data_IF_607895493983
#
_entry.id   IF_607895493983
#
_cell.length_a   1.000
_cell.length_b   1.000
_cell.length_c   1.000
_cell.angle_alpha   90.00
_cell.angle_beta   90.00
_cell.angle_gamma   90.00
#
_symmetry.space_group_name_H-M   'P 1'
#
loop_
_entity.id
_entity.type
_entity.pdbx_description
1 polymer ?
#
# COMPACT_ATOMS: atom_id res chain seq x y z
N UNK A 1 4.58 -7.42 14.45
CA UNK A 1 3.51 -7.57 13.24
C UNK A 1 1.82 -7.89 14.00
N UNK A 2 1.10 -7.07 13.95
CA UNK A 2 -0.19 -7.24 14.30
C UNK A 2 -1.14 -6.64 13.24
N UNK A 3 -2.21 -7.77 12.90
CA UNK A 3 -3.38 -7.73 12.34
C UNK A 3 -4.26 -6.85 12.81
N UNK A 4 -5.04 -6.07 12.09
CA UNK A 4 -5.93 -5.06 12.55
C UNK A 4 -7.25 -6.01 12.52
N UNK A 5 -8.33 -5.32 13.29
CA UNK A 5 -9.83 -6.55 14.02
C UNK A 5 -10.60 -5.82 11.95
N UNK A 6 -10.29 -5.13 11.51
CA UNK A 6 -11.11 -4.35 10.58
C UNK A 6 -10.92 -3.81 9.28
N UNK A 7 -9.79 -5.18 7.86
CA UNK A 7 -9.12 -4.35 6.99
C UNK A 7 -9.88 -3.56 6.12
N UNK A 8 -9.02 -2.82 6.10
CA UNK A 8 -10.16 -1.67 4.44
C UNK A 8 -8.95 -1.21 3.59
N UNK A 9 -10.01 -0.84 2.29
CA UNK A 9 -9.31 -0.12 1.35
C UNK A 9 -8.65 0.78 1.30
N UNK A 10 -7.51 0.78 0.81
CA UNK A 10 -6.44 2.14 0.66
C UNK A 10 -6.13 2.49 -0.85
N UNK A 11 -4.94 3.17 -0.61
CA UNK A 11 -3.96 3.13 -2.14
C UNK A 11 -2.82 2.90 -1.64
N UNK A 12 -1.71 2.43 -2.61
CA UNK A 12 -0.36 2.61 -1.78
C UNK A 12 0.19 3.95 -3.02
N UNK A 13 1.55 4.26 -2.75
CA UNK A 13 2.26 4.71 -3.83
C UNK A 13 3.36 3.75 -4.15
N UNK A 14 3.24 3.87 -5.58
CA UNK A 14 4.05 3.24 -6.70
C UNK A 14 5.08 4.73 -7.09
N UNK A 15 6.73 4.57 -7.37
CA UNK A 15 7.35 4.85 -8.26
C UNK A 15 7.34 4.49 -9.61
N UNK A 16 7.62 4.39 -10.42
CA UNK A 16 7.56 3.99 -11.83
C UNK A 16 8.70 4.80 -13.07
N UNK A 17 10.19 4.16 -12.99
CA UNK A 17 11.28 5.29 -13.92
C UNK A 17 10.87 5.25 -14.83
N UNK A 18 10.23 6.17 -15.70
CA UNK A 18 10.14 6.77 -17.32
C UNK A 18 11.34 6.28 -17.88
N UNK A 19 10.93 6.73 -19.34
CA UNK A 19 11.81 6.15 -20.24
C UNK A 19 13.18 7.20 -20.55
N UNK A 20 13.16 8.75 -19.68
CA UNK A 20 13.60 9.78 -19.34
C UNK A 20 14.22 9.79 -18.39
N UNK A 21 14.40 8.61 -17.58
CA UNK A 21 15.27 8.37 -16.24
C UNK A 21 14.71 9.31 -15.14
N UNK A 22 13.46 9.66 -15.58
CA UNK A 22 12.39 10.60 -14.20
C UNK A 22 11.48 9.31 -13.50
N UNK A 23 11.28 9.64 -12.36
CA UNK A 23 10.27 9.23 -11.66
C UNK A 23 8.60 9.60 -11.72
N UNK A 24 8.12 8.42 -11.58
CA UNK A 24 6.36 8.86 -11.99
C UNK A 24 5.98 8.31 -10.63
N UNK A 25 5.43 9.01 -9.64
CA UNK A 25 4.28 8.82 -8.78
C UNK A 25 2.77 8.20 -9.14
N UNK A 26 2.61 7.05 -8.53
CA UNK A 26 0.65 6.51 -8.99
C UNK A 26 0.37 6.23 -8.21
N UNK A 27 -0.93 6.13 -7.85
CA UNK A 27 -1.60 5.11 -7.04
C UNK A 27 -2.42 4.25 -7.06
N UNK A 28 -1.99 3.26 -6.65
CA UNK A 28 -2.52 2.01 -6.60
C UNK A 28 -3.22 1.48 -5.73
N UNK A 29 -4.56 0.59 -5.79
CA UNK A 29 -5.67 0.13 -5.20
C UNK A 29 -4.94 -0.90 -3.87
N UNK A 30 -4.85 -0.96 -2.73
CA UNK A 30 -4.60 -2.07 -1.76
C UNK A 30 -5.56 -2.07 -0.79
N UNK A 31 -5.46 -3.25 -0.16
CA UNK A 31 -6.14 -3.34 1.10
C UNK A 31 -4.89 -3.21 2.20
N UNK A 32 -5.20 -2.65 3.60
CA UNK A 32 -4.44 -2.62 4.99
C UNK A 32 -5.49 -3.71 5.82
N UNK A 33 -4.12 -4.66 6.16
CA UNK A 33 -4.41 -5.64 6.74
C UNK A 33 -4.22 -5.91 7.98
N UNK A 34 -2.96 -5.02 8.49
CA UNK A 34 -2.27 -5.30 9.68
C UNK A 34 -1.11 -3.77 10.06
N UNK A 35 -0.31 -3.70 10.77
CA UNK A 35 0.79 -2.66 11.24
C UNK A 35 1.80 -3.44 11.36
N UNK A 36 3.23 -3.11 11.55
CA UNK A 36 4.31 -3.52 11.47
C UNK A 36 5.48 -2.08 12.09
N UNK A 37 6.13 -2.68 12.66
CA UNK A 37 7.82 -2.23 12.32
C UNK A 37 8.44 -2.51 10.54
N UNK A 38 8.93 -0.97 9.94
CA UNK A 38 9.91 -1.10 8.99
C UNK A 38 11.33 -1.83 10.10
N UNK A 39 12.54 -2.03 8.79
CA UNK A 39 13.71 -2.21 9.15
C UNK A 39 14.15 -1.38 10.40
N UNK A 40 14.33 0.13 10.39
CA UNK A 40 14.53 1.17 10.86
C UNK A 40 13.40 1.30 12.48
N UNK A 41 12.55 0.08 12.32
CA UNK A 41 11.72 0.44 13.71
C UNK A 41 10.81 1.42 14.00
N UNK A 42 10.35 2.23 12.35
CA UNK A 42 9.29 3.02 12.40
C UNK A 42 7.96 2.26 12.05
N UNK A 43 6.71 2.73 12.46
CA UNK A 43 5.93 2.21 12.08
C UNK A 43 5.31 2.46 11.02
N UNK A 44 4.81 0.80 10.03
CA UNK A 44 4.53 0.72 8.66
C UNK A 44 2.98 -0.40 8.52
N UNK A 45 2.28 0.17 7.26
CA UNK A 45 1.38 -0.74 7.25
C UNK A 45 1.75 -1.88 6.25
N UNK A 46 0.56 -3.53 6.94
CA UNK A 46 1.30 -4.12 5.80
C UNK A 46 -0.24 -3.94 5.20
N UNK A 47 -0.19 -4.61 3.77
CA UNK A 47 -0.66 -4.05 2.87
C UNK A 47 -0.87 -5.41 2.20
N UNK A 48 -2.04 -6.08 1.54
CA UNK A 48 -2.16 -6.65 0.14
C UNK A 48 -2.55 -5.77 -0.66
N UNK A 49 -2.03 -6.50 -2.17
CA UNK A 49 -2.25 -5.46 -3.11
C UNK A 49 -1.97 -6.40 -4.57
N UNK A 50 -2.67 -6.79 -5.49
CA UNK A 50 -2.67 -7.56 -6.79
C UNK A 50 -1.61 -6.74 -7.89
N UNK A 51 -0.89 -7.62 -8.61
CA UNK A 51 -0.18 -7.02 -9.61
C UNK A 51 -0.18 -7.97 -10.53
N UNK A 52 -0.71 -7.65 -11.70
CA UNK A 52 -0.28 -8.81 -12.67
C UNK A 52 -1.12 -10.22 -12.32
N UNK A 53 -2.55 -9.71 -11.95
CA UNK A 53 -2.89 -11.00 -11.53
C UNK A 53 -2.58 -11.78 -10.37
N UNK A 54 -1.11 -11.46 -10.00
CA UNK A 54 -0.81 -12.00 -8.13
C UNK A 54 -0.80 -10.97 -7.48
N UNK A 55 -1.56 -11.90 -6.10
CA UNK A 55 -1.79 -11.12 -5.04
C UNK A 55 -0.47 -11.16 -3.93
N UNK A 56 0.17 -10.02 -3.82
CA UNK A 56 1.80 -9.57 -2.62
C UNK A 56 0.84 -9.76 -1.67
N UNK A 57 1.81 -9.80 -0.38
CA UNK A 57 2.18 -8.73 0.57
C UNK A 57 3.43 -8.07 0.87
N UNK A 58 3.18 -6.47 0.96
CA UNK A 58 3.91 -5.79 1.37
C UNK A 58 3.81 -4.72 2.51
N UNK A 59 4.75 -4.11 2.67
CA UNK A 59 5.01 -2.90 3.95
C UNK A 59 4.71 -2.15 3.00
N UNK A 60 4.60 -0.79 3.94
CA UNK A 60 4.17 0.77 3.06
C UNK A 60 4.08 1.32 4.25
N UNK A 61 5.00 2.84 4.41
CA UNK A 61 5.08 3.88 5.28
C UNK A 61 4.14 4.74 4.95
N UNK A 62 3.72 4.46 3.94
CA UNK A 62 2.29 5.38 3.70
C UNK A 62 0.94 5.07 3.26
N UNK A 63 0.38 5.23 3.41
CA UNK A 63 -1.43 4.69 2.47
C UNK A 63 -2.59 5.84 2.58
N UNK A 64 -3.08 6.07 1.24
CA UNK A 64 -4.46 6.89 1.41
C UNK A 64 -5.58 6.45 1.60
N UNK A 65 -6.10 6.39 2.62
CA UNK A 65 -7.20 5.93 3.18
C UNK A 65 -8.42 5.95 1.82
N UNK A 66 -9.16 4.71 1.53
CA UNK A 66 -10.37 5.18 0.34
C UNK A 66 -11.71 6.08 1.15
N UNK A 67 -12.42 7.12 0.66
CA UNK A 67 -13.58 7.73 1.46
C UNK A 67 -14.40 6.76 1.61
N UNK A 68 -15.37 6.96 2.61
CA UNK A 68 -16.69 5.89 2.48
C UNK A 68 -17.22 6.33 1.61
N UNK A 69 -17.45 5.65 0.66
CA UNK A 69 -18.65 5.65 -0.97
C UNK A 69 -17.52 5.47 -2.03
N UNK A 70 -16.53 5.84 -2.03
CA UNK A 70 -15.99 5.90 -3.34
C UNK A 70 -14.75 4.14 -2.74
N UNK A 71 -15.47 3.04 -3.00
CA UNK A 71 -14.55 1.69 -2.63
C UNK A 71 -14.09 1.55 -4.40
N UNK A 72 -12.77 1.54 -4.76
CA UNK A 72 -11.88 1.34 -5.41
C UNK A 72 -12.60 0.41 -6.78
#
# INVERSE_FOLDING_TARGET
MFAIPTPYFASREIYTKQAGGSMKASWQPCRVIGVTKDDDGEPAYIVEYTHDGITYLGTESYVRRSERGNPL
#
